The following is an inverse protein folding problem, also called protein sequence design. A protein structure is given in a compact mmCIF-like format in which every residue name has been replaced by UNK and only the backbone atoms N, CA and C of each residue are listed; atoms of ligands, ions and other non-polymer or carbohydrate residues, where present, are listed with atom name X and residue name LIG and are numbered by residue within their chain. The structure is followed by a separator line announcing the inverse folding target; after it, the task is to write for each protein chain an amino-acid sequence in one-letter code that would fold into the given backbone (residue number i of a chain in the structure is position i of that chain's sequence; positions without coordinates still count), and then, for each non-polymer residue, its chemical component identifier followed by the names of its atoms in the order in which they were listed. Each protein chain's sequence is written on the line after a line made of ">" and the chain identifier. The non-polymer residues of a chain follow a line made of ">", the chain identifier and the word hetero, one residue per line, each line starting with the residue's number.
data_IF_074932129276
#
_entry.id   IF_074932129276
#
_cell.length_a   1.000
_cell.length_b   1.000
_cell.length_c   1.000
_cell.angle_alpha   90.00
_cell.angle_beta   90.00
_cell.angle_gamma   90.00
#
_symmetry.space_group_name_H-M   'P 1'
#
loop_
_entity.id
_entity.type
_entity.pdbx_description
1 polymer ?
#
# COMPACT_ATOMS: atom_id res chain seq x y z
N UNK A 1 -2.56 10.08 13.74
CA UNK A 1 -2.30 11.55 13.02
C UNK A 1 -2.61 12.12 12.46
N UNK A 2 -3.38 12.98 12.49
CA UNK A 2 -4.68 14.56 11.23
C UNK A 2 -3.43 14.67 9.98
N UNK A 3 -2.86 13.50 9.66
CA UNK A 3 -2.45 14.04 8.24
C UNK A 3 -2.97 14.31 7.23
N UNK A 4 -2.62 15.93 6.54
CA UNK A 4 -3.23 16.16 5.40
C UNK A 4 -2.01 16.44 4.25
N UNK A 5 -2.65 16.24 2.85
CA UNK A 5 -1.61 15.91 2.03
C UNK A 5 0.03 15.76 2.35
N UNK A 6 0.50 14.40 1.79
CA UNK A 6 1.71 14.17 2.12
C UNK A 6 2.30 13.94 1.02
N UNK A 7 1.85 13.73 -0.19
CA UNK A 7 2.03 13.44 -1.41
C UNK A 7 3.10 12.03 -0.93
N UNK A 8 3.62 11.40 -0.35
CA UNK A 8 4.76 10.34 -0.25
C UNK A 8 4.01 9.86 1.39
N UNK A 9 3.83 8.18 1.03
CA UNK A 9 3.67 7.52 1.92
C UNK A 9 4.82 7.26 3.04
N UNK A 10 3.65 7.64 4.21
CA UNK A 10 4.43 7.38 5.30
C UNK A 10 4.47 6.05 6.60
N UNK A 11 5.03 5.91 7.00
CA UNK A 11 4.64 5.10 8.65
C UNK A 11 3.85 5.41 8.90
N UNK A 12 2.75 5.08 9.07
CA UNK A 12 1.13 5.69 9.89
C UNK A 12 0.88 5.34 11.36
N UNK A 13 1.25 3.92 11.19
CA UNK A 13 0.69 2.90 11.69
C UNK A 13 1.71 1.49 12.01
N UNK A 14 2.22 0.94 13.15
CA UNK A 14 2.26 -0.61 13.28
C UNK A 14 1.57 -0.96 14.47
N UNK A 15 0.90 -2.11 14.16
CA UNK A 15 0.21 -3.21 15.05
C UNK A 15 1.05 -4.20 15.35
N UNK A 16 1.52 -4.64 16.44
CA UNK A 16 2.09 -5.64 16.45
C UNK A 16 0.65 -6.83 17.69
N UNK A 17 0.61 -7.88 17.13
CA UNK A 17 -0.14 -8.83 17.33
C UNK A 17 0.53 -10.20 17.55
N UNK A 18 0.65 -10.50 19.07
CA UNK A 18 1.76 -11.80 19.40
C UNK A 18 3.26 -11.83 18.08
N UNK A 19 3.46 -12.79 17.54
CA UNK A 19 4.35 -13.20 16.81
C UNK A 19 4.22 -12.41 15.27
N UNK A 20 3.07 -11.61 15.00
CA UNK A 20 2.77 -10.28 13.98
C UNK A 20 3.24 -9.70 14.09
N UNK A 21 3.77 -8.58 13.07
CA UNK A 21 3.60 -6.95 13.20
C UNK A 21 2.92 -6.73 11.60
N UNK A 22 2.35 -5.71 11.85
CA UNK A 22 1.86 -5.01 10.85
C UNK A 22 2.03 -3.88 10.77
N UNK A 23 2.81 -3.55 8.72
CA UNK A 23 3.28 -2.11 9.02
C UNK A 23 2.24 -1.42 7.71
N UNK A 24 1.71 -0.04 8.31
CA UNK A 24 0.67 0.19 7.29
C UNK A 24 1.93 1.44 6.62
N UNK A 25 1.93 1.79 5.74
CA UNK A 25 2.66 3.04 4.71
C UNK A 25 1.83 3.47 3.74
N UNK A 26 1.06 4.94 4.34
CA UNK A 26 0.02 6.12 3.68
C UNK A 26 0.32 6.68 3.09
N UNK A 27 -0.36 7.66 2.11
CA UNK A 27 -0.01 8.75 1.48
C UNK A 27 -1.57 9.53 1.66
N UNK A 28 -1.43 10.70 1.70
CA UNK A 28 -3.09 11.43 1.92
C UNK A 28 -3.10 12.17 1.23
N UNK A 29 -4.20 12.35 0.35
CA UNK A 29 -4.83 13.46 -0.53
C UNK A 29 -5.04 14.73 -0.19
N UNK A 30 -6.10 14.44 1.30
CA UNK A 30 -6.35 15.21 2.01
C UNK A 30 -6.55 14.52 3.29
N UNK A 31 -6.89 14.99 4.58
CA UNK A 31 -7.43 14.65 5.97
C UNK A 31 -8.20 13.67 6.08
N UNK A 32 -7.52 12.40 6.48
CA UNK A 32 -8.69 10.97 6.63
C UNK A 32 -8.73 10.54 4.78
N UNK A 33 -8.02 10.79 3.77
CA UNK A 33 -8.08 10.27 2.88
C UNK A 33 -6.52 9.58 1.95
N UNK A 34 -7.26 8.21 2.61
CA UNK A 34 -5.76 7.94 1.84
C UNK A 34 -5.81 7.97 -0.33
N UNK A 35 -4.23 8.04 -0.41
CA UNK A 35 -4.59 8.00 -1.65
C UNK A 35 -3.67 6.90 -2.37
N UNK A 36 -2.29 6.38 -1.64
CA UNK A 36 -2.22 5.19 -1.59
C UNK A 36 -1.38 4.65 -0.36
N UNK A 37 -1.54 3.32 -0.39
CA UNK A 37 -1.44 2.70 0.75
C UNK A 37 -1.05 0.98 0.60
N UNK A 38 0.56 0.66 1.80
CA UNK A 38 1.22 -0.70 1.13
C UNK A 38 1.13 -0.82 2.56
N UNK A 39 -0.03 -2.33 2.94
CA UNK A 39 0.07 -2.78 4.17
C UNK A 39 0.69 -3.87 4.12
N UNK A 40 2.08 -4.45 5.08
CA UNK A 40 2.62 -5.24 5.02
C UNK A 40 2.12 -5.89 6.68
N UNK A 41 1.90 -7.21 6.28
CA UNK A 41 2.02 -8.23 7.56
C UNK A 41 3.09 -9.22 7.32
N UNK A 42 3.90 -9.09 8.79
CA UNK A 42 5.11 -9.70 8.86
C UNK A 42 4.77 -11.15 9.90
N UNK A 43 5.41 -12.21 10.02
CA UNK A 43 4.84 -13.27 10.82
C UNK A 43 6.71 -13.61 11.09
N UNK A 44 6.37 -13.37 12.56
CA UNK A 44 8.79 -13.57 12.57
C UNK A 44 9.40 -13.10 11.69
N UNK A 45 8.65 -11.44 11.15
CA UNK A 45 9.95 -10.36 10.57
C UNK A 45 10.23 -10.70 9.11
N UNK A 46 9.12 -11.80 8.64
CA UNK A 46 8.88 -12.50 7.12
C UNK A 46 7.44 -11.80 6.74
N UNK A 47 7.77 -11.20 5.37
CA UNK A 47 6.66 -10.89 5.18
C UNK A 47 5.86 -11.89 4.63
N UNK A 48 4.57 -12.04 4.67
CA UNK A 48 3.43 -13.31 4.35
C UNK A 48 1.76 -12.89 3.69
N UNK A 49 2.34 -11.64 3.71
CA UNK A 49 0.78 -10.79 3.16
C UNK A 49 1.41 -9.49 2.76
N UNK A 50 0.91 -8.74 1.48
CA UNK A 50 0.98 -7.57 1.30
C UNK A 50 0.03 -7.05 0.21
N UNK A 51 -1.06 -6.15 1.15
CA UNK A 51 -2.25 -5.39 0.33
C UNK A 51 -1.42 -4.03 -0.11
N UNK A 52 -1.92 -3.46 -1.48
CA UNK A 52 -1.31 -2.89 -1.95
C UNK A 52 -2.81 -1.56 -2.38
N UNK A 53 -2.59 -0.47 -2.32
CA UNK A 53 -4.00 -0.01 -2.75
C UNK A 53 -3.48 1.93 -3.84
N UNK A 54 -4.11 1.79 -4.55
CA UNK A 54 -3.92 3.00 -5.67
C UNK A 54 -5.34 3.61 -5.60
N UNK A 55 -5.85 4.63 -5.19
CA UNK A 55 -6.94 5.53 -5.36
C UNK A 55 -6.73 5.69 -6.98
N UNK A 56 -6.15 5.94 -7.98
CA UNK A 56 -5.97 5.53 -9.07
C UNK A 56 -6.72 4.14 -9.74
N UNK A 57 -5.55 3.22 -9.63
CA UNK A 57 -5.84 2.07 -10.39
C UNK A 57 -6.92 1.07 -9.66
N UNK A 58 -7.01 0.85 -8.13
CA UNK A 58 -7.44 0.20 -7.38
C UNK A 58 -6.70 -0.92 -6.34
N UNK A 59 -7.03 -2.39 -6.23
CA UNK A 59 -5.72 -2.55 -4.95
C UNK A 59 -5.66 -4.29 -5.52
N UNK A 60 -4.57 -4.19 -4.60
CA UNK A 60 -3.65 -5.91 -5.35
C UNK A 60 -3.67 -6.67 -3.94
N UNK A 61 -3.94 -8.02 -3.66
CA UNK A 61 -3.04 -7.95 -2.59
C UNK A 61 -2.44 -9.75 -2.61
N UNK A 62 -0.87 -9.57 -2.34
CA UNK A 62 0.06 -10.25 -2.81
C UNK A 62 0.25 -11.27 -1.43
N UNK A 63 -0.02 -12.95 -1.33
CA UNK A 63 0.18 -13.73 -0.41
C UNK A 63 1.66 -14.35 -0.93
N UNK A 64 2.45 -14.69 0.31
CA UNK A 64 3.66 -15.43 0.28
C UNK A 64 3.41 -16.80 -0.41
N UNK A 65 4.08 -17.52 -1.21
CA UNK A 65 4.19 -18.38 -2.15
C UNK A 65 2.86 -18.89 -3.04
N UNK A 66 2.02 -18.35 -3.21
CA UNK A 66 0.92 -17.56 -4.06
C UNK A 66 0.93 -16.51 -4.97
N UNK A 67 1.76 -15.71 -4.55
CA UNK A 67 2.27 -14.35 -5.95
C UNK A 67 1.04 -13.15 -5.64
N UNK A 68 0.56 -12.79 -6.36
CA UNK A 68 -0.51 -11.88 -6.88
C UNK A 68 -1.89 -12.30 -6.86
N UNK A 69 -2.95 -12.65 -5.80
CA UNK A 69 -3.97 -13.72 -5.32
C UNK A 69 -5.26 -12.87 -5.39
N UNK A 70 -5.17 -11.59 -5.99
CA UNK A 70 -6.66 -10.98 -5.80
C UNK A 70 -5.99 -9.20 -6.56
N UNK A 71 -6.64 -9.17 -7.33
CA UNK A 71 -6.48 -7.63 -8.34
C UNK A 71 -8.06 -6.84 -8.25
N UNK A 72 -8.32 -5.68 -7.73
CA UNK A 72 -9.66 -4.98 -8.57
C UNK A 72 -9.24 -3.68 -8.62
N UNK A 73 -9.85 -3.19 -10.02
CA UNK A 73 -9.57 -1.30 -10.06
C UNK A 73 -11.04 -1.33 -9.23
N UNK A 74 -11.14 0.03 -9.88
CA UNK A 74 -11.82 1.03 -9.22
C UNK A 74 -12.52 1.04 -10.71
N UNK A 75 -14.40 1.08 -10.56
CA UNK A 75 -15.56 1.31 -11.67
C UNK A 75 -15.26 2.53 -11.89
N UNK A 76 -15.33 2.69 -13.42
CA UNK A 76 -15.03 4.32 -14.10
C UNK A 76 -16.88 4.85 -14.04
N UNK A 77 -16.32 5.67 -13.96
CA UNK A 77 -17.57 6.94 -13.84
C UNK A 77 -18.44 6.70 -15.18
N UNK A 78 -18.51 5.62 -16.16
CA UNK A 78 -19.36 5.34 -17.49
C UNK A 78 -19.91 4.37 -16.96
N UNK A 79 -19.67 3.55 -15.72
CA UNK A 79 -20.50 2.18 -15.02
C UNK A 79 -21.44 2.41 -14.19
N UNK A 80 -20.97 3.87 -13.76
CA UNK A 80 -22.01 4.13 -12.48
C UNK A 80 -23.30 4.99 -12.67
N UNK A 81 -23.56 5.37 -14.18
CA UNK A 81 -24.37 6.18 -14.39
C UNK A 81 -25.82 5.21 -13.99
N UNK A 82 -25.52 3.99 -14.24
CA UNK A 82 -26.86 3.02 -13.97
C UNK A 82 -27.23 3.13 -12.23
N UNK A 83 -26.88 3.68 -11.47
CA UNK A 83 -26.75 2.85 -10.00
C UNK A 83 -26.77 3.96 -9.04
N UNK A 84 -27.79 5.01 -8.79
CA UNK A 84 -27.81 5.86 -7.64
C UNK A 84 -27.01 6.38 -7.32
N UNK A 85 -27.55 7.43 -6.63
CA UNK A 85 -26.85 9.01 -5.97
C UNK A 85 -26.36 9.07 -4.58
N UNK A 86 -25.78 7.74 -4.19
CA UNK A 86 -25.80 7.52 -3.16
C UNK A 86 -24.10 6.53 -3.14
N UNK A 87 -23.82 6.33 -4.55
CA UNK A 87 -22.17 5.46 -4.14
C UNK A 87 -20.74 6.72 -4.20
N UNK A 88 -21.68 8.28 -4.48
CA UNK A 88 -20.32 9.36 -4.19
C UNK A 88 -19.91 9.44 -2.93
N UNK A 89 -20.29 8.31 -2.14
CA UNK A 89 -19.36 8.21 -0.77
C UNK A 89 -18.96 7.04 -0.31
N UNK A 90 -18.86 5.93 -1.25
CA UNK A 90 -18.62 4.68 -0.87
C UNK A 90 -17.57 3.99 -2.42
N UNK A 91 -16.30 3.99 -2.73
CA UNK A 91 -15.85 2.93 -3.18
C UNK A 91 -15.92 1.52 -2.55
N UNK A 92 -16.71 1.43 -3.37
CA UNK A 92 -17.21 -0.22 -2.66
C UNK A 92 -16.02 -1.34 -4.22
N UNK A 93 -15.69 -2.04 -3.67
CA UNK A 93 -15.13 -2.39 -4.89
C UNK A 93 -16.38 -4.29 -4.70
N UNK A 94 -17.12 -4.10 -5.96
CA UNK A 94 -18.03 -4.76 -5.92
C UNK A 94 -17.51 -6.07 -6.98
N UNK A 95 -18.14 -6.73 -7.40
CA UNK A 95 -18.00 -8.46 -7.71
C UNK A 95 -17.75 -8.34 -9.12
N UNK A 96 -17.80 -7.20 -10.20
CA UNK A 96 -17.27 -6.88 -11.67
C UNK A 96 -16.37 -6.72 -11.00
N UNK A 97 -15.54 -6.11 -10.32
CA UNK A 97 -14.10 -5.07 -10.84
C UNK A 97 -12.83 -6.10 -10.82
N UNK A 98 -13.16 -7.00 -10.67
CA UNK A 98 -11.62 -8.18 -10.68
C UNK A 98 -10.79 -7.43 -12.40
N UNK A 99 -9.46 -7.56 -11.87
CA UNK A 99 -8.93 -7.12 -12.95
C UNK A 99 -7.57 -8.68 -12.82
N UNK A 100 -6.85 -8.63 -13.71
CA UNK A 100 -5.64 -9.42 -14.04
C UNK A 100 -4.40 -9.34 -13.42
N UNK A 101 -3.78 -10.43 -12.41
CA UNK A 101 -2.25 -9.94 -12.10
C UNK A 101 -1.53 -9.41 -12.83
N UNK A 102 -1.71 -9.52 -14.41
CA UNK A 102 -0.45 -8.50 -15.07
C UNK A 102 -0.92 -6.70 -15.16
N UNK A 103 -2.40 -6.82 -14.77
CA UNK A 103 -2.98 -5.42 -14.68
C UNK A 103 -2.03 -4.83 -12.81
N UNK A 104 -2.23 -5.79 -12.61
CA UNK A 104 -1.74 -5.23 -10.97
C UNK A 104 -0.39 -5.18 -10.62
N UNK A 105 0.41 -5.64 -11.34
CA UNK A 105 2.16 -5.70 -11.62
C UNK A 105 2.18 -4.83 -12.30
N UNK A 106 1.54 -4.06 -13.60
CA UNK A 106 1.92 -3.01 -14.56
C UNK A 106 1.64 -1.58 -13.97
N UNK A 107 0.29 -1.40 -13.19
CA UNK A 107 -0.44 -0.79 -12.99
C UNK A 107 -0.32 -0.01 -11.47
N UNK A 108 -1.02 -0.93 -10.20
CA UNK A 108 -1.61 -0.81 -8.91
C UNK A 108 -0.44 -0.74 -8.50
N UNK A 109 0.80 -1.87 -8.20
CA UNK A 109 2.10 -2.02 -7.51
C UNK A 109 3.17 -0.72 -8.15
N UNK A 110 3.22 -0.52 -9.06
CA UNK A 110 3.99 0.58 -9.40
C UNK A 110 3.52 1.94 -8.89
N UNK A 111 2.34 2.50 -9.05
CA UNK A 111 1.77 3.97 -8.85
C UNK A 111 1.67 3.22 -7.22
N UNK A 112 1.57 2.47 -6.31
CA UNK A 112 1.53 2.30 -5.05
C UNK A 112 3.10 3.04 -4.55
N UNK A 113 3.67 2.01 -5.16
CA UNK A 113 5.29 1.92 -4.73
C UNK A 113 5.87 3.41 -4.92
N UNK A 114 5.83 3.68 -5.91
CA UNK A 114 6.19 5.43 -6.70
C UNK A 114 5.65 6.56 -5.43
N UNK A 115 5.02 6.34 -4.84
CA UNK A 115 4.73 7.30 -3.31
C UNK A 115 5.80 7.16 -2.39
N UNK A 116 6.55 5.78 -2.17
CA UNK A 116 7.61 5.18 -1.59
C UNK A 116 8.70 6.86 -0.97
N UNK A 117 8.86 6.36 0.42
CA UNK A 117 10.20 7.51 0.79
C UNK A 117 11.47 6.72 0.67
N UNK A 118 11.61 5.72 0.68
CA UNK A 118 12.47 4.68 0.61
C UNK A 118 12.80 4.11 -0.65
N UNK A 119 13.93 4.28 -1.42
CA UNK A 119 14.36 3.30 -2.76
C UNK A 119 14.53 1.79 -2.15
N UNK A 120 15.56 1.63 -1.31
CA UNK A 120 15.40 0.22 -0.74
C UNK A 120 14.22 -0.97 -0.63
N UNK A 121 13.56 -0.03 0.58
CA UNK A 121 12.54 -1.26 0.84
C UNK A 121 11.71 -1.54 -0.32
N UNK A 122 11.49 -0.02 -1.46
CA UNK A 122 10.57 -0.51 -2.50
C UNK A 122 10.96 -1.31 -3.41
N UNK A 123 12.35 -1.18 -3.81
CA UNK A 123 12.96 -2.44 -4.40
C UNK A 123 13.00 -3.58 -4.08
N UNK A 124 12.93 -3.90 -2.52
CA UNK A 124 12.82 -5.28 -2.01
C UNK A 124 11.88 -5.79 -2.13
N UNK A 125 10.42 -4.80 -1.89
CA UNK A 125 9.19 -5.70 -2.15
C UNK A 125 8.57 -5.65 -3.46
N UNK A 126 9.25 -5.08 -4.79
CA UNK A 126 8.95 -5.48 -5.77
C UNK A 126 9.40 -6.73 -6.29
N UNK A 127 11.47 -7.18 -5.47
CA UNK A 127 11.51 -8.54 -6.18
C UNK A 127 10.29 -9.27 -5.33
N UNK A 128 10.62 -9.01 -4.00
CA UNK A 128 9.66 -9.94 -3.36
C UNK A 128 8.39 -10.23 -4.49
N UNK A 129 7.72 -9.57 -4.71
CA UNK A 129 6.43 -9.90 -5.77
C UNK A 129 6.53 -10.18 -6.60
N UNK A 130 7.40 -9.94 -7.12
CA UNK A 130 8.17 -10.32 -9.18
C UNK A 130 8.46 -11.89 -9.25
N UNK A 131 9.46 -11.92 -7.59
CA UNK A 131 10.24 -13.58 -8.12
C UNK A 131 9.18 -14.49 -6.90
N UNK A 132 8.26 -13.61 -6.17
CA UNK A 132 7.37 -14.79 -5.22
C UNK A 132 8.37 -15.90 -4.64
N UNK A 133 9.51 -15.35 -4.13
CA UNK A 133 10.42 -15.80 -3.21
C UNK A 133 10.73 -15.34 -2.14
N UNK A 134 11.07 -15.92 -0.89
CA UNK A 134 10.93 -15.28 0.58
C UNK A 134 12.75 -15.67 0.37
N UNK A 135 13.59 -14.46 0.31
CA UNK A 135 14.56 -14.54 0.69
C UNK A 135 14.56 -14.47 2.13
N UNK A 136 14.69 -15.28 3.00
CA UNK A 136 15.03 -15.44 4.31
C UNK A 136 16.07 -14.62 5.18
N UNK A 137 15.48 -13.23 5.07
CA UNK A 137 16.70 -11.79 4.86
C UNK A 137 16.21 -10.98 6.04
N UNK A 138 16.79 -11.49 6.88
CA UNK A 138 16.59 -10.60 8.62
C UNK A 138 17.00 -9.09 8.41
N UNK A 139 16.96 -8.21 6.87
CA UNK A 139 17.18 -7.40 6.59
C UNK A 139 15.61 -6.24 6.76
N UNK A 140 14.64 -7.31 6.22
CA UNK A 140 13.57 -6.29 6.77
C UNK A 140 13.11 -5.77 8.47
N UNK A 141 13.59 -5.73 9.09
CA UNK A 141 13.61 -5.47 9.98
C UNK A 141 14.14 -4.23 10.52
N UNK A 142 15.37 -4.05 9.55
CA UNK A 142 16.48 -3.00 9.74
C UNK A 142 15.62 -2.22 7.77
N UNK A 143 14.75 -2.54 7.58
CA UNK A 143 14.67 -1.67 5.98
C UNK A 143 13.07 -0.85 6.95
N UNK A 144 12.16 -1.45 7.63
CA UNK A 144 11.15 -0.90 8.26
C UNK A 144 11.84 0.38 9.48
N UNK A 145 12.67 0.02 9.93
CA UNK A 145 13.63 0.95 11.22
C UNK A 145 13.96 2.10 9.73
N UNK A 146 14.68 2.09 8.96
CA UNK A 146 15.09 3.03 8.30
C UNK A 146 13.79 4.05 7.52
N UNK A 147 12.79 3.03 7.19
CA UNK A 147 11.60 3.54 6.82
C UNK A 147 10.65 4.52 7.57
N UNK A 148 10.64 4.48 9.27
CA UNK A 148 10.37 5.32 10.39
C UNK A 148 11.13 6.80 10.61
N UNK A 149 12.61 6.25 10.70
CA UNK A 149 12.74 7.21 10.35
C UNK A 149 13.00 8.29 9.67
N UNK A 150 12.92 8.27 8.40
CA UNK A 150 12.27 8.76 7.30
C UNK A 150 10.87 9.21 7.07
N UNK A 151 10.50 8.37 7.48
CA UNK A 151 9.18 9.24 7.77
C UNK A 151 8.45 10.37 9.11
N UNK A 152 9.30 9.74 9.94
CA UNK A 152 9.62 10.82 10.77
C UNK A 152 10.20 11.93 10.71
N UNK A 153 11.27 12.15 9.79
CA UNK A 153 11.85 13.23 9.33
C UNK A 153 11.05 14.00 8.53
N UNK A 154 10.23 13.05 7.13
CA UNK A 154 9.77 13.97 6.32
C UNK A 154 8.59 14.32 7.11
N UNK A 155 7.98 14.08 8.20
CA UNK A 155 6.75 14.91 8.97
C UNK A 155 7.48 16.08 9.94
N UNK A 156 8.30 16.02 10.44
CA UNK A 156 8.79 16.68 11.23
C UNK A 156 9.25 17.75 9.49
N UNK A 157 9.43 17.68 8.89
CA UNK A 157 10.16 18.99 7.63
C UNK A 157 8.58 19.46 7.25
N UNK A 158 7.79 19.18 6.86
CA UNK A 158 6.30 19.08 6.39
C UNK A 158 5.50 19.78 7.41
N UNK A 159 5.82 19.80 8.94
CA UNK A 159 5.19 20.50 9.73
C UNK A 159 5.57 21.94 10.36
N UNK A 160 7.53 21.52 10.21
CA UNK A 160 8.10 22.82 9.77
C UNK A 160 7.80 24.00 8.50
N UNK A 161 7.13 23.34 7.91
CA UNK A 161 6.58 24.35 6.16
C UNK A 161 5.53 25.31 6.57
N UNK A 162 4.51 24.69 7.41
CA UNK A 162 3.09 25.05 8.25
C UNK A 162 3.60 26.63 9.17
#
# INVERSE_FOLDING_TARGET
>A
MNLSFTKKMVLDEEVVEDDSVTVYLRSYLKTNFIERMVKIKFLNFIPNHIVFTSYQFGNAIWNIGKGVVEANSWESEEQLIEISNLTKHFQSSFENSSVTVEYAIKKIIPDTLSASLDGELTEKINELVMQNKIHNDLTWNQLVMNYRMLSNEFIKNLTNQI
#
